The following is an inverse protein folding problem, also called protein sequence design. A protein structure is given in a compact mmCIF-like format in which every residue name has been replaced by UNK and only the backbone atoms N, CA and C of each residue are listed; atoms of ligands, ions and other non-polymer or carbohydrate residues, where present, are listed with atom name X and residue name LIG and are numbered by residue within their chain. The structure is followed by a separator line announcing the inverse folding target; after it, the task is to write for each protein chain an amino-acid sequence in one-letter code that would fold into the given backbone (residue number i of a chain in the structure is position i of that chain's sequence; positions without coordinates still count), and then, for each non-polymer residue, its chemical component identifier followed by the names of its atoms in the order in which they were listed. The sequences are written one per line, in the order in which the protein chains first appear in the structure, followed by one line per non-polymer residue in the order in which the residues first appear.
data_IF_961304772806
#
_entry.id   IF_961304772806
#
_cell.length_a   1.000
_cell.length_b   1.000
_cell.length_c   1.000
_cell.angle_alpha   90.00
_cell.angle_beta   90.00
_cell.angle_gamma   90.00
#
_symmetry.space_group_name_H-M   'P 1'
#
loop_
_entity.id
_entity.type
_entity.pdbx_description
1 polymer ?
#
# COMPACT_ATOMS: atom_id res chain seq x y z
N UNK A 1 12.34 23.18 4.05
CA UNK A 1 12.38 22.11 3.39
C UNK A 1 12.78 21.36 4.63
N UNK A 2 12.15 20.56 5.03
CA UNK A 2 12.51 19.74 6.36
C UNK A 2 12.35 18.46 5.78
N UNK A 3 13.11 17.84 6.70
CA UNK A 3 13.33 16.07 6.81
C UNK A 3 12.48 15.93 7.77
N UNK A 4 12.18 14.78 7.03
CA UNK A 4 10.43 13.77 7.50
C UNK A 4 11.55 12.40 7.62
N UNK A 5 11.56 11.92 9.41
CA UNK A 5 12.03 10.93 9.72
C UNK A 5 10.89 9.78 9.71
N UNK A 6 11.21 9.01 8.66
CA UNK A 6 9.72 7.62 9.04
C UNK A 6 9.54 7.27 9.90
N UNK A 7 11.00 6.75 10.83
CA UNK A 7 10.35 6.03 11.79
C UNK A 7 9.92 6.56 12.82
N UNK A 8 10.54 7.94 13.39
CA UNK A 8 9.94 8.76 13.86
C UNK A 8 8.14 8.87 13.53
N UNK A 9 8.00 8.91 12.40
CA UNK A 9 6.32 9.02 11.97
C UNK A 9 5.57 8.14 12.59
N UNK A 10 6.13 6.72 12.01
CA UNK A 10 5.53 5.64 12.53
C UNK A 10 5.07 5.26 13.93
N UNK A 11 6.43 6.08 14.87
CA UNK A 11 6.34 6.05 16.21
C UNK A 11 5.19 6.37 16.74
N UNK A 12 4.54 7.49 16.11
CA UNK A 12 3.84 8.50 16.66
C UNK A 12 2.33 8.13 16.50
N UNK A 13 1.79 6.65 16.22
CA UNK A 13 0.54 5.95 15.85
C UNK A 13 0.42 4.94 16.18
N UNK A 14 -0.43 4.26 16.72
CA UNK A 14 -0.47 3.06 16.87
C UNK A 14 -1.95 2.23 16.01
N UNK A 15 -2.81 2.80 15.49
CA UNK A 15 -3.68 2.99 14.70
C UNK A 15 -3.68 1.83 13.88
N UNK A 16 -4.13 1.04 13.36
CA UNK A 16 -3.76 0.01 12.54
C UNK A 16 -5.14 0.32 11.10
N UNK A 17 -4.49 0.08 9.56
CA UNK A 17 -5.11 0.41 8.60
C UNK A 17 -5.76 1.61 8.31
N UNK A 18 -4.80 2.81 8.88
CA UNK A 18 -5.76 3.83 8.85
C UNK A 18 -4.09 4.75 8.62
N UNK A 19 -4.40 4.78 7.18
CA UNK A 19 -3.14 5.61 6.56
C UNK A 19 -2.84 6.98 7.46
N UNK A 20 -1.91 7.40 7.34
CA UNK A 20 -1.68 8.76 7.81
C UNK A 20 -0.61 9.42 6.89
N UNK A 21 -1.27 10.85 6.14
CA UNK A 21 -0.15 11.38 5.31
C UNK A 21 1.37 12.10 5.98
N UNK A 22 1.86 12.08 5.27
CA UNK A 22 3.16 12.62 5.95
C UNK A 22 4.00 13.74 4.97
N UNK A 23 3.70 13.59 3.72
CA UNK A 23 4.18 14.26 2.95
C UNK A 23 3.18 14.39 1.54
N UNK A 24 3.67 15.43 0.49
CA UNK A 24 3.09 15.42 -0.45
C UNK A 24 4.19 15.94 -1.40
N UNK A 25 3.99 15.32 -2.67
CA UNK A 25 4.47 15.87 -3.89
C UNK A 25 3.90 15.34 -5.43
N UNK A 26 3.78 16.60 -6.19
CA UNK A 26 3.27 16.51 -6.99
C UNK A 26 2.19 16.37 -6.94
N UNK A 27 1.33 16.51 -6.58
CA UNK A 27 -0.32 16.26 -5.92
C UNK A 27 -0.61 14.89 -5.31
N UNK A 28 0.61 14.07 -5.43
CA UNK A 28 0.89 12.87 -4.79
C UNK A 28 0.96 12.81 -3.59
N UNK A 29 0.30 11.76 -2.51
CA UNK A 29 0.07 11.87 -1.25
C UNK A 29 1.31 10.69 -0.74
N UNK A 30 2.30 11.08 0.15
CA UNK A 30 3.50 9.93 0.95
C UNK A 30 2.50 9.55 2.48
N UNK A 31 2.44 8.28 2.32
CA UNK A 31 1.25 7.89 3.56
C UNK A 31 1.92 6.33 4.54
N UNK A 32 2.09 6.62 5.53
CA UNK A 32 2.43 5.28 6.38
C UNK A 32 1.00 4.74 7.12
N UNK A 33 1.47 3.32 7.11
CA UNK A 33 0.26 2.76 7.41
C UNK A 33 1.00 1.45 8.43
N UNK A 34 0.25 1.18 9.34
CA UNK A 34 0.69 0.35 9.88
C UNK A 34 -0.44 -1.26 9.64
N UNK A 35 -0.12 -2.49 9.14
CA UNK A 35 -0.89 -3.05 8.73
C UNK A 35 -0.79 -4.45 9.26
N UNK A 36 -1.41 -5.73 9.31
CA UNK A 36 -1.21 -7.01 10.18
C UNK A 36 -2.32 -7.87 8.61
N UNK A 37 -1.16 -8.91 8.20
CA UNK A 37 -2.01 -9.80 7.67
C UNK A 37 -2.06 -9.66 6.20
N UNK A 38 -2.97 -9.65 5.52
CA UNK A 38 -2.78 -9.58 4.18
C UNK A 38 -3.82 -8.43 3.85
N UNK A 39 -3.47 -7.73 2.80
CA UNK A 39 -3.85 -6.89 2.08
C UNK A 39 -4.84 -7.13 0.97
N UNK A 40 -5.95 -7.39 0.89
CA UNK A 40 -6.85 -8.13 0.01
C UNK A 40 -6.50 -7.21 -1.25
N UNK A 41 -7.06 -8.51 -2.29
CA UNK A 41 -7.52 -7.16 -3.40
C UNK A 41 -8.55 -6.83 -3.57
N UNK A 42 -7.76 -5.54 -4.16
CA UNK A 42 -9.17 -4.74 -4.44
C UNK A 42 -8.79 -3.44 -5.76
N UNK A 43 -9.70 -2.62 -6.04
CA UNK A 43 -9.37 -1.80 -6.99
C UNK A 43 -9.55 -0.39 -6.89
N UNK A 44 -8.86 0.43 -7.40
CA UNK A 44 -8.78 1.83 -7.49
C UNK A 44 -9.27 2.39 -8.71
N UNK A 45 -9.67 3.37 -9.36
CA UNK A 45 -10.96 3.44 -10.40
C UNK A 45 -9.40 4.02 -10.95
N UNK A 46 -8.96 4.89 -11.09
CA UNK A 46 -8.00 5.34 -12.13
C UNK A 46 -6.70 5.65 -12.03
N UNK A 47 -5.74 4.56 -10.92
CA UNK A 47 -4.55 5.55 -10.06
C UNK A 47 -3.81 4.23 -10.02
N UNK A 48 -2.83 4.63 -9.94
CA UNK A 48 -1.61 3.38 -9.40
C UNK A 48 -1.42 3.65 -8.27
N UNK A 49 -1.30 2.77 -7.40
CA UNK A 49 -0.38 2.96 -6.09
C UNK A 49 0.66 2.26 -5.78
N UNK A 50 1.49 2.64 -4.75
CA UNK A 50 2.89 1.89 -4.63
C UNK A 50 2.76 1.71 -3.47
N UNK A 51 3.28 0.06 -3.07
CA UNK A 51 3.24 -0.41 -1.44
C UNK A 51 4.85 -0.45 -1.12
N UNK A 52 5.80 0.60 -0.19
CA UNK A 52 6.56 0.04 0.24
C UNK A 52 6.86 -0.59 1.31
N UNK A 53 7.24 -1.42 1.70
CA UNK A 53 7.22 -2.33 3.13
C UNK A 53 8.06 -1.39 4.00
N UNK A 54 8.58 -1.07 5.19
CA UNK A 54 9.21 -0.29 5.81
C UNK A 54 9.66 -1.49 6.80
N UNK A 55 8.99 -2.31 7.80
CA UNK A 55 9.57 -2.87 8.52
C UNK A 55 8.30 -4.11 8.53
N UNK A 56 8.62 -5.34 8.98
CA UNK A 56 8.38 -6.55 8.71
C UNK A 56 7.38 -7.24 7.58
N UNK A 57 6.52 -7.85 7.27
CA UNK A 57 6.08 -8.77 6.20
C UNK A 57 4.67 -8.16 5.70
N UNK A 58 4.57 -8.12 4.29
CA UNK A 58 2.74 -7.70 3.57
C UNK A 58 3.10 -8.17 2.78
N UNK A 59 1.63 -9.10 2.86
CA UNK A 59 1.24 -9.78 1.78
C UNK A 59 0.48 -9.11 0.63
N UNK A 60 0.19 -8.75 -0.30
CA UNK A 60 -0.51 -8.59 -0.95
C UNK A 60 -1.58 -9.07 -2.24
N UNK A 61 -2.64 -9.57 -2.47
CA UNK A 61 -3.04 -10.46 -2.74
C UNK A 61 -3.64 -9.63 -4.28
N UNK A 62 -3.11 -10.11 -4.94
CA UNK A 62 -3.70 -9.91 -6.30
C UNK A 62 -4.61 -10.81 -7.12
N UNK A 63 -5.33 -10.83 -8.45
CA UNK A 63 -6.28 -11.54 -8.49
C UNK A 63 -5.71 -12.63 -8.94
N UNK A 64 -4.28 -12.82 -9.68
CA UNK A 64 -3.84 -14.24 -9.69
C UNK A 64 -2.92 -14.66 -9.23
N UNK A 65 -2.51 -14.12 -8.00
CA UNK A 65 -0.98 -13.95 -6.96
C UNK A 65 -1.16 -13.52 -5.77
N UNK A 66 -0.31 -14.28 -5.38
CA UNK A 66 0.04 -13.18 -3.80
C UNK A 66 1.39 -12.47 -4.05
N UNK A 67 1.56 -11.54 -3.31
CA UNK A 67 3.27 -11.11 -3.53
C UNK A 67 3.40 -10.99 -2.30
N UNK A 68 4.42 -11.87 -1.66
CA UNK A 68 5.10 -11.18 -0.77
C UNK A 68 5.81 -10.50 -0.11
N UNK A 69 6.19 -8.92 0.63
CA UNK A 69 6.41 -8.01 0.59
C UNK A 69 7.69 -8.20 1.92
N UNK A 70 9.04 -7.98 2.12
CA UNK A 70 9.64 -7.81 3.03
C UNK A 70 9.78 -6.46 3.36
N UNK A 71 11.28 -6.34 4.21
CA UNK A 71 11.86 -4.67 4.13
C UNK A 71 12.12 -4.20 3.19
N UNK A 72 12.21 -3.47 2.64
CA UNK A 72 12.79 -2.93 1.43
C UNK A 72 12.22 -2.67 0.58
N UNK A 73 11.50 -3.73 0.37
CA UNK A 73 10.29 -3.65 -1.42
C UNK A 73 9.43 -3.42 -1.48
N UNK A 74 9.02 -3.39 -2.83
CA UNK A 74 7.41 -2.67 -2.97
C UNK A 74 7.03 -2.99 -4.24
N UNK A 75 5.40 -3.04 -4.21
CA UNK A 75 5.00 -3.52 -5.59
C UNK A 75 4.59 -2.43 -5.82
N UNK A 76 4.01 -1.53 -6.89
CA UNK A 76 2.77 -1.00 -7.56
C UNK A 76 2.14 -1.79 -8.27
N UNK A 77 0.73 -1.62 -7.64
CA UNK A 77 -0.56 -1.98 -7.86
C UNK A 77 -1.63 -1.37 -8.80
N UNK A 78 -1.62 -1.87 -10.13
CA UNK A 78 -2.10 -1.10 -11.46
C UNK A 78 -3.48 -0.38 -10.84
N UNK A 79 -3.49 0.82 -11.60
CA UNK A 79 -4.77 1.04 -12.01
C UNK A 79 -6.02 -0.12 -12.33
N UNK A 80 -7.03 0.06 -11.97
CA UNK A 80 -7.94 -0.87 -12.19
C UNK A 80 -8.22 -1.25 -14.00
N UNK A 81 -7.79 -0.80 -15.25
CA UNK A 81 -8.50 -0.50 -15.90
C UNK A 81 -6.99 -1.44 -16.95
N UNK A 82 -5.78 -1.63 -15.80
CA UNK A 82 -4.82 -2.08 -16.71
C UNK A 82 -4.57 -3.56 -16.11
N UNK A 83 -6.04 -4.37 -15.05
CA UNK A 83 -6.11 -5.54 -14.90
C UNK A 83 -6.87 -6.08 -15.54
N UNK A 84 -6.62 -7.12 -15.83
CA UNK A 84 -7.81 -7.95 -16.82
C UNK A 84 -9.05 -7.94 -15.69
N UNK A 85 -10.29 -8.19 -16.40
CA UNK A 85 -11.23 -8.24 -15.84
C UNK A 85 -11.38 -9.30 -14.42
N UNK A 86 -11.97 -8.73 -13.37
CA UNK A 86 -12.34 -10.11 -12.63
C UNK A 86 -13.21 -10.91 -12.99
N UNK A 87 -12.79 -12.23 -12.47
CA UNK A 87 -13.00 -13.61 -13.22
C UNK A 87 -14.14 -13.08 -11.96
N UNK A 88 -14.07 -13.08 -11.16
CA UNK A 88 -15.24 -13.46 -10.46
C UNK A 88 -15.44 -12.83 -9.75
N UNK A 89 -15.56 -13.20 -8.63
CA UNK A 89 -16.06 -13.01 -8.28
C UNK A 89 -14.90 -12.93 -6.65
N UNK A 90 -14.46 -12.13 -6.73
CA UNK A 90 -13.70 -12.10 -5.93
C UNK A 90 -13.96 -11.53 -4.84
N UNK A 91 -14.32 -11.28 -3.50
CA UNK A 91 -15.23 -10.65 -2.50
C UNK A 91 -14.18 -9.51 -2.33
N UNK A 92 -14.39 -8.46 -2.01
CA UNK A 92 -13.75 -7.81 -1.68
C UNK A 92 -14.24 -7.37 -0.65
#
# INVERSE_FOLDING_TARGET
MERINIAEKFARFSEQWQPKIVAELNGQEVKLVKVQGTFPWHHHDDVEEMFLVWRGRFRVEFRDRIVELGPGELVVVPRVSSIAPPLTKRPR
#
